data_IF_237406756644
#
_entry.id   IF_237406756644
#
_cell.length_a   1.000
_cell.length_b   1.000
_cell.length_c   1.000
_cell.angle_alpha   90.00
_cell.angle_beta   90.00
_cell.angle_gamma   90.00
#
_symmetry.space_group_name_H-M   'P 1'
#
loop_
_entity.id
_entity.type
_entity.pdbx_description
1 polymer ?
#
# COMPACT_ATOMS: atom_id res chain seq x y z
N UNK A 1 4.06 -2.06 8.84
CA UNK A 1 2.74 -1.54 8.05
C UNK A 1 3.41 -0.26 8.41
N UNK A 2 4.42 -0.16 9.80
CA UNK A 2 4.78 1.20 9.93
C UNK A 2 5.77 1.84 8.74
N UNK A 3 6.32 0.89 8.24
CA UNK A 3 6.79 1.42 6.94
C UNK A 3 5.82 1.68 5.69
N UNK A 4 4.99 1.34 5.55
CA UNK A 4 3.82 2.02 4.69
C UNK A 4 3.61 3.25 5.12
N UNK A 5 3.28 3.61 6.29
CA UNK A 5 2.89 4.84 6.62
C UNK A 5 3.87 5.75 6.42
N UNK A 6 5.56 5.82 6.44
CA UNK A 6 6.72 6.04 6.09
C UNK A 6 6.91 6.11 4.89
N UNK A 7 6.07 5.41 4.07
CA UNK A 7 6.79 5.76 2.47
C UNK A 7 7.06 6.93 2.13
N UNK A 8 7.71 7.16 1.05
CA UNK A 8 8.12 7.95 0.32
C UNK A 8 7.30 8.40 -0.72
N UNK A 9 6.83 7.16 -1.30
CA UNK A 9 6.40 6.74 -2.71
C UNK A 9 5.03 8.56 -2.97
N UNK A 10 5.13 9.06 -3.97
CA UNK A 10 4.40 10.67 -4.47
C UNK A 10 3.15 10.30 -4.30
N UNK A 11 2.34 11.31 -3.73
CA UNK A 11 1.11 11.22 -3.56
C UNK A 11 0.14 11.36 -4.85
N UNK A 12 0.79 11.78 -5.72
CA UNK A 12 0.14 12.61 -7.10
C UNK A 12 0.86 11.13 -8.49
N UNK A 13 0.14 11.15 -9.31
CA UNK A 13 0.59 10.02 -10.35
C UNK A 13 1.79 10.82 -11.23
N UNK A 14 2.69 10.23 -11.20
CA UNK A 14 4.01 11.14 -11.56
C UNK A 14 4.38 10.17 -12.59
N UNK A 15 5.37 10.34 -13.95
CA UNK A 15 5.89 9.51 -14.80
C UNK A 15 6.79 8.64 -14.49
N UNK A 16 6.94 7.62 -14.69
CA UNK A 16 8.40 6.55 -14.37
C UNK A 16 8.95 6.52 -15.33
N UNK A 17 10.28 6.09 -15.04
CA UNK A 17 11.24 6.40 -16.23
C UNK A 17 11.15 4.33 -16.82
N UNK A 18 10.94 4.32 -18.04
CA UNK A 18 10.36 2.82 -17.79
C UNK A 18 11.93 1.88 -17.83
N UNK A 19 12.82 1.99 -18.17
CA UNK A 19 14.17 1.63 -18.20
C UNK A 19 14.71 1.41 -17.13
N UNK A 20 14.15 2.07 -15.90
CA UNK A 20 14.58 1.74 -14.68
C UNK A 20 13.62 1.19 -14.11
N UNK A 21 12.31 0.90 -14.33
CA UNK A 21 11.25 0.16 -13.85
C UNK A 21 11.77 -1.09 -14.39
N UNK A 22 12.00 -1.73 -15.24
CA UNK A 22 11.94 -2.87 -15.72
C UNK A 22 13.69 -3.64 -16.22
N UNK A 23 14.61 -2.94 -15.41
CA UNK A 23 15.83 -3.11 -15.63
C UNK A 23 16.27 -4.64 -15.03
N UNK A 24 15.23 -4.98 -14.10
CA UNK A 24 15.65 -5.93 -13.09
C UNK A 24 15.18 -7.38 -13.78
N UNK A 25 14.70 -7.34 -14.43
CA UNK A 25 13.04 -8.35 -15.25
C UNK A 25 13.37 -8.19 -16.81
N UNK A 26 13.97 -7.26 -17.40
CA UNK A 26 14.42 -7.00 -18.70
C UNK A 26 12.97 -7.19 -19.62
N UNK A 27 11.93 -6.65 -18.71
CA UNK A 27 10.65 -7.20 -19.50
C UNK A 27 9.98 -6.89 -18.46
N UNK A 28 9.11 -5.48 -19.31
CA UNK A 28 8.14 -4.57 -18.71
C UNK A 28 6.76 -4.95 -18.08
N UNK A 29 6.38 -6.58 -18.45
CA UNK A 29 5.51 -7.10 -18.22
C UNK A 29 5.39 -7.75 -16.89
N UNK A 30 6.65 -8.51 -17.10
CA UNK A 30 7.11 -9.28 -15.81
C UNK A 30 7.04 -8.59 -14.47
N UNK A 31 7.62 -6.84 -14.65
CA UNK A 31 8.32 -5.83 -13.75
C UNK A 31 6.60 -5.58 -13.09
N UNK A 32 5.51 -5.07 -14.15
CA UNK A 32 4.00 -4.63 -13.78
C UNK A 32 3.33 -5.92 -13.22
N UNK A 33 3.52 -7.18 -13.43
CA UNK A 33 2.88 -8.20 -12.48
C UNK A 33 2.98 -8.13 -11.21
N UNK A 34 4.50 -8.36 -11.13
CA UNK A 34 5.20 -7.98 -10.08
C UNK A 34 4.55 -7.13 -8.85
N UNK A 35 4.81 -5.93 -9.17
CA UNK A 35 4.19 -4.48 -8.68
C UNK A 35 2.64 -4.41 -8.80
N UNK A 36 1.96 -4.87 -9.69
CA UNK A 36 0.48 -5.36 -9.43
C UNK A 36 0.21 -5.82 -8.18
N UNK A 37 0.63 -7.63 -8.43
CA UNK A 37 0.83 -7.86 -6.56
C UNK A 37 0.68 -7.95 -5.41
N UNK A 38 1.86 -6.99 -5.81
CA UNK A 38 2.63 -6.10 -4.16
C UNK A 38 1.20 -4.70 -4.11
N UNK A 39 1.18 -4.08 -4.95
CA UNK A 39 0.28 -3.45 -4.86
C UNK A 39 -1.44 -4.04 -3.96
N UNK A 40 -1.72 -5.09 -4.72
CA UNK A 40 -3.03 -5.84 -3.79
C UNK A 40 -2.47 -6.18 -2.67
N UNK A 41 -1.27 -6.82 -2.09
CA UNK A 41 -0.81 -6.93 -0.82
C UNK A 41 -1.22 -5.73 -0.21
N UNK A 42 -0.32 -4.63 -0.20
CA UNK A 42 -0.32 -3.30 0.19
C UNK A 42 -1.90 -2.82 0.60
N UNK A 43 -2.60 -2.93 -0.08
CA UNK A 43 -4.24 -2.26 -0.31
C UNK A 43 -4.71 -3.34 1.04
N UNK A 44 -4.58 -4.84 0.56
CA UNK A 44 -5.14 -5.22 1.88
C UNK A 44 -4.81 -5.26 3.16
N UNK A 45 -2.99 -4.73 3.79
CA UNK A 45 -2.97 -4.45 4.61
C UNK A 45 -3.18 -3.47 5.39
N UNK A 46 -3.57 -2.09 4.21
CA UNK A 46 -3.43 -1.40 4.99
C UNK A 46 -5.61 -1.38 5.14
N UNK A 47 -6.16 -1.74 4.52
CA UNK A 47 -7.58 -1.93 4.53
C UNK A 47 -7.70 -2.22 5.86
N UNK A 48 -7.32 -3.75 6.11
CA UNK A 48 -7.21 -4.79 7.51
C UNK A 48 -7.09 -4.07 8.77
N UNK A 49 -5.78 -2.90 8.31
CA UNK A 49 -5.56 -1.83 9.48
C UNK A 49 -6.49 -1.10 9.81
N UNK A 50 -6.53 -0.15 8.64
CA UNK A 50 -8.16 0.78 8.71
C UNK A 50 -9.72 0.26 9.73
N UNK A 51 -9.68 -1.11 9.64
CA UNK A 51 -10.88 -1.89 9.52
C UNK A 51 -10.88 -2.41 11.02
N UNK A 52 -9.74 -2.47 11.58
CA UNK A 52 -9.27 -2.76 13.02
C UNK A 52 -9.59 -1.30 14.12
N UNK A 53 -8.59 -0.30 13.34
CA UNK A 53 -8.92 0.66 14.04
C UNK A 53 -10.54 1.50 14.34
N UNK A 54 -10.81 1.48 12.87
CA UNK A 54 -12.55 1.53 12.98
C UNK A 54 -13.50 0.40 13.86
N UNK A 55 -13.06 -0.67 14.24
CA UNK A 55 -13.80 -1.22 15.48
C UNK A 55 -13.40 -1.01 16.26
N UNK A 56 -12.15 -1.10 17.07
CA UNK A 56 -11.75 -0.20 18.04
C UNK A 56 -12.60 1.18 18.82
N UNK A 57 -12.96 1.83 17.62
CA UNK A 57 -13.92 3.24 17.68
C UNK A 57 -14.91 3.02 18.04
N UNK A 58 -15.73 1.77 17.08
CA UNK A 58 -16.73 1.37 17.22
C UNK A 58 -16.86 0.50 18.69
N UNK A 59 -16.24 -0.30 19.25
CA UNK A 59 -16.60 -0.79 20.69
C UNK A 59 -16.26 0.29 22.05
N UNK A 60 -15.58 1.36 21.34
CA UNK A 60 -15.56 2.74 22.12
C UNK A 60 -16.95 3.48 22.27
N UNK A 61 -17.41 3.02 21.28
CA UNK A 61 -18.78 4.17 20.89
C UNK A 61 -20.05 3.54 21.91
N UNK A 62 -19.96 2.75 22.43
CA UNK A 62 -21.04 1.90 23.42
C UNK A 62 -20.85 2.72 24.45
N UNK A 63 -19.51 3.18 25.11
CA UNK A 63 -19.23 3.89 26.31
C UNK A 63 -19.20 5.26 26.49
N UNK A 64 -18.95 6.13 25.02
CA UNK A 64 -19.00 7.40 24.97
C UNK A 64 -19.78 8.12 24.32
N UNK A 65 -19.83 9.18 24.27
CA UNK A 65 -20.59 10.11 23.36
C UNK A 65 -20.41 10.09 21.89
N UNK A 66 -21.87 9.96 21.12
CA UNK A 66 -21.10 9.95 19.94
C UNK A 66 -20.43 10.98 18.89
N UNK A 67 -20.87 12.33 19.21
CA UNK A 67 -20.39 13.55 18.75
C UNK A 67 -18.67 13.54 18.91
N UNK A 68 -18.17 12.09 19.58
CA UNK A 68 -17.18 12.82 19.70
C UNK A 68 -16.18 11.55 19.42
N UNK A 69 -16.59 10.53 18.70
CA UNK A 69 -16.11 9.67 18.66
C UNK A 69 -16.27 9.39 16.48
N UNK A 70 -17.48 10.23 16.18
CA UNK A 70 -17.35 10.84 14.42
C UNK A 70 -16.02 11.65 14.26
N UNK A 71 -15.64 12.37 15.03
CA UNK A 71 -14.68 13.26 14.84
C UNK A 71 -13.43 12.14 14.79
N UNK A 72 -12.80 11.59 15.78
CA UNK A 72 -12.55 10.38 15.96
C UNK A 72 -11.70 9.39 14.53
N UNK A 73 -12.80 8.77 14.21
CA UNK A 73 -12.94 7.79 13.19
C UNK A 73 -12.65 9.04 11.51
N UNK A 74 -13.24 9.89 11.79
CA UNK A 74 -12.98 10.95 10.25
C UNK A 74 -11.48 11.67 9.99
N UNK A 75 -11.18 11.44 11.70
CA UNK A 75 -9.89 11.81 11.36
C UNK A 75 -8.38 11.09 10.93
N UNK A 76 -8.70 9.36 11.44
CA UNK A 76 -8.50 8.06 11.62
C UNK A 76 -8.66 8.00 9.41
N UNK A 77 -9.93 8.07 8.97
CA UNK A 77 -10.22 8.03 7.39
C UNK A 77 -9.42 8.89 6.80
N UNK A 78 -8.91 10.05 7.16
CA UNK A 78 -8.20 11.17 6.61
C UNK A 78 -7.11 11.12 6.15
N UNK A 79 -6.76 10.08 7.65
CA UNK A 79 -4.99 9.92 7.59
C UNK A 79 -4.98 8.72 6.45
N UNK A 80 -5.55 7.81 6.55
CA UNK A 80 -5.18 6.50 5.79
C UNK A 80 -5.87 7.12 3.74
N UNK A 81 -6.23 8.18 4.10
CA UNK A 81 -6.71 8.85 2.50
C UNK A 81 -5.89 9.28 2.21
N UNK A 82 -5.05 10.27 3.21
CA UNK A 82 -3.80 10.94 2.67
C UNK A 82 -2.50 10.53 2.18
N UNK A 83 -2.36 8.81 2.52
CA UNK A 83 -1.21 8.33 2.08
C UNK A 83 -1.34 7.68 0.48
N UNK A 84 0.25 7.52 0.27
CA UNK A 84 0.54 7.56 -1.34
C UNK A 84 -0.53 5.85 -1.92
N UNK A 85 -1.02 5.90 -2.68
CA UNK A 85 -1.98 4.99 -3.24
C UNK A 85 -1.17 3.30 -3.21
N UNK A 86 -1.43 2.39 -3.14
CA UNK A 86 -1.11 0.95 -3.05
C UNK A 86 -0.21 0.75 -4.28
N UNK A 87 -0.63 1.37 -5.84
CA UNK A 87 0.20 1.07 -6.60
C UNK A 87 2.10 1.80 -6.83
N UNK A 88 1.41 3.15 -6.59
CA UNK A 88 2.72 3.97 -6.36
C UNK A 88 3.61 4.02 -5.49
N UNK A 89 3.19 2.82 -3.78
CA UNK A 89 3.90 2.47 -2.70
C UNK A 89 4.97 1.06 -3.35
N UNK A 90 3.99 0.15 -3.84
CA UNK A 90 4.29 -1.16 -4.89
C UNK A 90 5.95 -0.51 -5.77
N UNK A 91 5.64 0.53 -6.76
CA UNK A 91 6.35 1.06 -7.70
C UNK A 91 7.81 1.56 -6.89
N UNK A 92 7.45 2.46 -5.74
CA UNK A 92 8.35 2.90 -5.47
C UNK A 92 9.15 1.60 -4.61
N UNK A 93 8.68 0.53 -3.44
CA UNK A 93 9.76 -0.82 -2.99
C UNK A 93 10.51 -1.42 -4.75
N UNK A 94 9.37 -1.79 -5.78
CA UNK A 94 10.14 -2.16 -6.30
C UNK A 94 11.46 -1.22 -7.49
N UNK A 95 11.53 -0.40 -6.92
CA UNK A 95 12.40 0.46 -8.02
C UNK A 95 13.74 0.90 -6.57
N UNK A 96 13.71 0.85 -5.58
CA UNK A 96 14.08 0.73 -3.97
C UNK A 96 14.40 -0.67 -4.01
N UNK A 97 14.55 -1.51 -4.61
CA UNK A 97 14.95 -3.25 -4.39
C UNK A 97 14.00 -4.02 -3.22
N UNK A 98 13.41 -3.62 -2.90
CA UNK A 98 12.77 -4.24 -1.46
C UNK A 98 11.31 -5.25 -1.78
N UNK A 99 11.10 -5.73 -2.56
CA UNK A 99 10.54 -6.66 -3.39
C UNK A 99 10.99 -7.62 -3.81
N UNK A 100 10.51 -9.28 -3.22
CA UNK A 100 11.42 -10.22 -3.14
C UNK A 100 10.18 -11.02 -3.78
N UNK A 101 11.06 -11.65 -5.08
CA UNK A 101 9.43 -12.50 -6.20
C UNK A 101 10.82 -13.71 -6.72
N UNK A 102 9.70 -14.24 -7.39
CA UNK A 102 10.24 -15.31 -7.70
C UNK A 102 9.70 -16.20 -9.06
N UNK A 103 10.53 -16.37 -10.22
CA UNK A 103 9.79 -16.74 -11.66
C UNK A 103 9.54 -18.33 -11.62
N UNK A 104 8.39 -18.89 -10.99
CA UNK A 104 8.10 -20.36 -10.99
C UNK A 104 8.79 -21.19 -12.45
N UNK A 105 8.68 -20.54 -13.66
CA UNK A 105 8.83 -21.04 -14.53
C UNK A 105 10.60 -21.43 -15.09
N UNK A 106 11.14 -20.88 -14.43
CA UNK A 106 12.82 -20.95 -14.26
C UNK A 106 13.03 -21.80 -13.70
N UNK A 107 12.21 -21.76 -12.44
CA UNK A 107 12.65 -23.01 -11.23
C UNK A 107 12.80 -24.21 -11.54
N UNK A 108 11.33 -24.58 -12.20
CA UNK A 108 10.80 -25.62 -12.48
C UNK A 108 11.83 -26.73 -13.68
N UNK A 109 12.87 -25.71 -14.41
CA UNK A 109 14.07 -26.28 -15.49
C UNK A 109 14.88 -26.41 -14.80
#
# INVERSE_FOLDING_TARGET
MNDLKNSKAPVTTVTINKNEFDKKTDNIYEAISITAKRAVQINSEIKKELLEKLEEFATYSDSLEEVFENKEQIEVSKFYEKLPKPHAMAVEEWLMDKIYHRNTEKDTE
#
